data_IF_235976159280
#
_entry.id   IF_235976159280
#
_cell.length_a   1.000
_cell.length_b   1.000
_cell.length_c   1.000
_cell.angle_alpha   90.00
_cell.angle_beta   90.00
_cell.angle_gamma   90.00
#
_symmetry.space_group_name_H-M   'P 1'
#
loop_
_entity.id
_entity.type
_entity.pdbx_description
1 polymer ?
#
# COMPACT_ATOMS: atom_id res chain seq x y z
N UNK A 1 -40.14 -60.94 -2.68
CA UNK A 1 -39.16 -61.43 -4.00
C UNK A 1 -38.47 -60.45 -4.18
N UNK A 2 -37.09 -60.92 -4.42
CA UNK A 2 -36.43 -60.22 -5.52
C UNK A 2 -35.31 -58.46 -4.36
N UNK A 3 -34.43 -58.81 -3.74
CA UNK A 3 -33.53 -58.08 -3.49
C UNK A 3 -32.69 -57.81 -4.68
N UNK A 4 -32.04 -56.67 -4.67
CA UNK A 4 -30.77 -56.22 -5.61
C UNK A 4 -30.11 -55.43 -4.62
N UNK A 5 -28.71 -55.88 -4.62
CA UNK A 5 -27.73 -55.07 -3.86
C UNK A 5 -27.23 -54.45 -4.84
N UNK A 6 -26.48 -53.56 -4.30
CA UNK A 6 -25.81 -52.11 -4.73
C UNK A 6 -24.26 -52.57 -4.02
N UNK A 7 -23.59 -52.36 -4.98
CA UNK A 7 -22.11 -52.61 -4.67
C UNK A 7 -21.49 -50.83 -3.55
N UNK A 8 -20.93 -51.43 -2.51
CA UNK A 8 -20.58 -49.67 -1.79
C UNK A 8 -18.95 -49.96 -2.66
N UNK A 9 -19.19 -48.41 -2.81
CA UNK A 9 -17.64 -47.64 -3.21
C UNK A 9 -16.92 -47.35 -1.97
N UNK A 10 -15.75 -48.13 -2.22
CA UNK A 10 -14.67 -47.44 -1.31
C UNK A 10 -13.64 -46.31 -1.98
N UNK A 11 -14.22 -44.83 -0.97
CA UNK A 11 -13.73 -43.66 -1.04
C UNK A 11 -12.19 -43.84 -0.82
N UNK A 12 -11.23 -44.20 -1.81
CA UNK A 12 -10.18 -43.54 -1.85
C UNK A 12 -9.54 -43.03 -1.32
N UNK A 13 -9.32 -42.54 0.14
CA UNK A 13 -8.37 -41.30 0.65
C UNK A 13 -6.97 -40.91 0.19
N UNK A 14 -7.22 -40.11 -0.88
CA UNK A 14 -6.46 -39.47 -1.41
C UNK A 14 -5.42 -38.52 -0.18
N UNK A 15 -3.73 -39.11 -0.67
CA UNK A 15 -3.35 -38.70 0.31
C UNK A 15 -3.09 -37.25 0.12
N UNK A 16 -3.20 -36.24 1.71
CA UNK A 16 -2.73 -35.45 1.86
C UNK A 16 -1.07 -35.11 1.79
N UNK A 17 -0.96 -34.04 0.56
CA UNK A 17 0.69 -33.53 0.23
C UNK A 17 1.63 -33.69 1.13
N UNK A 18 2.57 -34.15 1.36
CA UNK A 18 3.32 -33.90 2.36
C UNK A 18 3.40 -32.59 2.78
N UNK A 19 4.24 -32.73 3.90
CA UNK A 19 4.89 -31.05 4.86
C UNK A 19 6.04 -30.91 3.86
N UNK A 20 5.77 -29.86 3.54
CA UNK A 20 6.40 -28.55 2.62
C UNK A 20 7.62 -27.63 4.12
N UNK A 21 8.48 -27.73 4.05
CA UNK A 21 9.09 -27.00 4.93
C UNK A 21 8.69 -25.53 4.86
N UNK A 22 8.46 -24.29 5.94
CA UNK A 22 7.96 -23.14 5.96
C UNK A 22 9.60 -22.17 4.78
N UNK A 23 9.12 -21.84 3.88
CA UNK A 23 10.25 -21.04 2.98
C UNK A 23 11.38 -20.65 4.26
N UNK A 24 12.79 -20.75 3.99
CA UNK A 24 13.85 -19.91 4.91
C UNK A 24 13.47 -18.60 4.40
N UNK A 25 14.13 -18.13 4.92
CA UNK A 25 15.04 -16.15 4.40
C UNK A 25 15.24 -16.10 3.10
N UNK A 26 16.10 -16.83 2.57
CA UNK A 26 16.81 -17.16 1.11
C UNK A 26 15.84 -17.59 -0.20
N UNK A 27 14.66 -17.99 0.23
CA UNK A 27 13.72 -18.30 -0.20
C UNK A 27 11.93 -17.08 -0.21
N UNK A 28 12.28 -16.32 0.07
CA UNK A 28 11.13 -15.34 0.36
C UNK A 28 11.41 -13.98 -0.23
N UNK A 29 13.08 -13.67 -0.43
CA UNK A 29 12.98 -12.19 -0.97
C UNK A 29 14.23 -13.23 -1.99
N UNK A 30 14.29 -12.07 -3.65
CA UNK A 30 14.99 -12.66 -4.52
C UNK A 30 16.22 -11.25 -4.34
N UNK A 31 17.89 -11.78 -5.18
CA UNK A 31 18.46 -10.26 -5.16
C UNK A 31 18.16 -9.66 -6.10
N UNK A 32 16.99 -9.15 -6.78
CA UNK A 32 16.65 -8.47 -7.32
C UNK A 32 15.82 -7.57 -6.61
N UNK A 33 15.02 -7.86 -5.04
CA UNK A 33 14.50 -7.12 -4.46
C UNK A 33 15.53 -6.69 -3.37
N UNK A 34 16.97 -7.15 -3.13
CA UNK A 34 17.77 -7.17 -2.12
C UNK A 34 18.54 -5.48 -2.39
N UNK A 35 18.86 -5.77 -3.63
CA UNK A 35 19.42 -4.98 -4.68
C UNK A 35 19.06 -3.76 -5.02
N UNK A 36 17.32 -3.36 -4.63
CA UNK A 36 16.91 -2.33 -5.25
C UNK A 36 17.76 -1.05 -4.23
N UNK A 37 17.82 0.07 -4.90
CA UNK A 37 17.96 1.37 -3.78
C UNK A 37 16.77 1.51 -3.14
N UNK A 38 17.50 2.29 -1.66
CA UNK A 38 16.39 2.12 -0.79
C UNK A 38 15.74 3.89 -1.30
N UNK A 39 13.74 3.53 -1.44
CA UNK A 39 13.15 4.67 -1.59
C UNK A 39 12.52 5.26 -0.47
N UNK A 40 12.04 6.10 -0.27
CA UNK A 40 11.27 6.86 0.76
C UNK A 40 10.25 8.08 0.48
N UNK A 41 9.01 7.43 1.33
CA UNK A 41 7.97 8.24 1.19
C UNK A 41 7.33 9.02 2.77
N UNK A 42 6.82 10.06 2.44
CA UNK A 42 6.68 10.76 3.42
C UNK A 42 4.58 10.29 2.98
N UNK A 43 3.87 9.88 3.87
CA UNK A 43 2.60 9.94 4.00
C UNK A 43 1.70 10.74 4.62
N UNK A 44 1.18 11.91 4.14
CA UNK A 44 0.45 12.93 4.75
C UNK A 44 -0.78 13.46 4.69
N UNK A 45 -1.60 14.01 4.83
CA UNK A 45 -3.24 14.33 4.59
C UNK A 45 -2.75 15.92 4.41
N UNK A 46 -2.28 16.54 4.70
CA UNK A 46 -1.90 18.15 4.20
C UNK A 46 -2.48 18.82 5.19
N UNK A 47 -2.55 19.65 6.63
CA UNK A 47 -2.90 20.17 7.31
C UNK A 47 -3.35 21.18 6.70
N UNK A 48 -5.04 22.03 7.03
CA UNK A 48 -5.27 22.69 6.59
C UNK A 48 -4.35 24.22 6.69
N UNK A 49 -4.63 25.07 5.77
CA UNK A 49 -3.80 26.41 5.86
C UNK A 49 -1.69 26.37 5.88
N UNK A 50 -1.26 24.90 5.31
CA UNK A 50 -0.25 24.81 4.68
C UNK A 50 -0.01 25.34 3.34
N UNK A 51 1.01 26.32 4.15
CA UNK A 51 1.79 26.56 2.69
C UNK A 51 2.21 25.65 1.29
N UNK A 52 1.60 24.98 0.81
CA UNK A 52 1.55 23.71 0.02
C UNK A 52 3.18 24.02 -0.40
N UNK A 53 3.98 24.55 -1.53
CA UNK A 53 4.77 24.58 -1.95
C UNK A 53 5.68 24.63 -1.07
N UNK A 54 5.89 25.56 -0.05
CA UNK A 54 6.70 25.51 1.26
C UNK A 54 7.02 24.05 1.70
N UNK A 55 5.48 23.44 2.01
CA UNK A 55 6.00 22.14 2.46
C UNK A 55 5.90 21.00 1.60
N UNK A 56 6.04 20.96 0.41
CA UNK A 56 6.67 20.18 -0.78
C UNK A 56 8.21 20.18 -1.11
N UNK A 57 8.31 21.47 -0.77
CA UNK A 57 9.96 21.57 -1.07
C UNK A 57 10.61 21.41 0.09
N UNK A 58 9.91 21.41 1.29
CA UNK A 58 10.55 20.75 2.43
C UNK A 58 11.01 19.22 2.66
N UNK A 59 9.65 18.20 2.18
CA UNK A 59 9.86 17.43 2.06
C UNK A 59 10.84 16.95 0.81
N UNK A 60 11.08 17.49 -0.36
CA UNK A 60 12.02 17.66 -1.38
C UNK A 60 13.63 17.65 -0.57
N UNK A 61 13.70 18.60 0.20
CA UNK A 61 14.78 18.71 1.09
C UNK A 61 14.88 18.40 1.90
N UNK A 62 14.31 17.70 2.86
CA UNK A 62 14.50 16.52 3.51
C UNK A 62 15.06 15.39 2.71
N UNK A 63 15.21 14.94 1.35
CA UNK A 63 15.92 14.22 0.75
C UNK A 63 14.57 12.75 0.26
N UNK A 64 13.19 12.99 0.81
CA UNK A 64 12.25 12.09 0.64
C UNK A 64 12.19 12.01 -1.45
N UNK A 65 11.98 10.69 -1.84
CA UNK A 65 11.75 10.64 -3.14
C UNK A 65 10.03 10.56 -3.67
N UNK A 66 8.88 10.58 -2.42
CA UNK A 66 7.94 10.47 -2.90
C UNK A 66 6.96 10.92 -2.17
N UNK A 67 5.99 12.11 -1.96
CA UNK A 67 4.92 12.47 -1.33
C UNK A 67 3.73 11.95 -1.16
N UNK A 68 3.07 11.35 -0.78
CA UNK A 68 1.84 10.45 -0.98
C UNK A 68 0.86 11.50 0.05
N UNK A 69 -0.33 11.13 -0.53
CA UNK A 69 -1.42 11.51 0.05
C UNK A 69 -2.70 10.73 -0.07
N UNK A 70 -3.23 10.77 1.06
CA UNK A 70 -4.39 9.89 1.32
C UNK A 70 -5.42 9.97 0.86
N UNK A 71 -6.88 9.55 0.54
CA UNK A 71 -8.23 10.08 0.11
C UNK A 71 -9.13 9.27 1.06
N UNK A 72 -9.29 10.74 1.71
CA UNK A 72 -10.27 10.98 3.01
C UNK A 72 -11.20 12.08 2.99
N UNK A 73 -12.82 11.78 3.38
CA UNK A 73 -13.47 12.70 3.30
C UNK A 73 -13.55 13.09 4.18
N UNK A 74 -12.58 13.08 5.81
CA UNK A 74 -12.26 14.20 6.38
C UNK A 74 -11.72 15.92 6.43
N UNK A 75 -11.31 16.26 6.84
CA UNK A 75 -10.62 17.38 6.56
C UNK A 75 -9.22 17.43 5.95
N UNK A 76 -9.02 17.05 4.63
CA UNK A 76 -7.90 17.32 4.51
C UNK A 76 -8.01 17.46 2.59
N UNK A 77 -7.46 17.40 1.83
CA UNK A 77 -6.79 18.01 0.72
C UNK A 77 -7.38 16.87 0.09
N UNK A 78 -7.54 17.29 -1.15
CA UNK A 78 -8.06 16.44 -2.53
C UNK A 78 -6.88 16.06 -2.83
N UNK A 79 -6.51 14.40 -3.09
CA UNK A 79 -5.22 13.61 -3.07
C UNK A 79 -4.87 14.39 -4.60
N UNK A 80 -5.80 14.16 -5.74
CA UNK A 80 -5.49 14.92 -7.00
C UNK A 80 -4.34 15.88 -7.13
N UNK A 81 -5.53 17.12 -6.47
CA UNK A 81 -5.07 18.59 -6.20
C UNK A 81 -3.73 18.85 -5.05
N UNK A 82 -3.75 18.02 -4.41
CA UNK A 82 -2.48 18.23 -3.51
C UNK A 82 -1.34 17.39 -4.33
N UNK A 83 -1.48 16.59 -5.04
CA UNK A 83 -0.71 15.53 -5.69
C UNK A 83 0.01 16.83 -6.69
N UNK A 84 -0.60 17.10 -7.56
CA UNK A 84 -0.18 18.44 -8.64
C UNK A 84 0.22 19.33 -8.13
N UNK A 85 -0.51 20.52 -7.15
CA UNK A 85 0.27 21.32 -6.36
C UNK A 85 1.86 20.84 -5.79
N UNK A 86 1.70 19.92 -5.23
CA UNK A 86 3.08 19.38 -4.75
C UNK A 86 4.22 19.07 -5.90
N UNK A 87 3.81 18.44 -6.61
CA UNK A 87 4.80 18.58 -8.11
C UNK A 87 5.04 19.40 -8.93
N UNK A 88 4.19 20.19 -8.88
CA UNK A 88 4.54 21.84 -9.62
C UNK A 88 5.47 22.68 -8.47
N UNK A 89 5.26 22.72 -7.44
CA UNK A 89 6.48 23.14 -6.60
C UNK A 89 7.53 22.66 -6.48
N UNK A 90 7.57 21.40 -6.76
CA UNK A 90 9.14 20.60 -6.78
C UNK A 90 10.28 20.60 -8.06
N UNK A 91 11.16 20.01 -8.14
CA UNK A 91 11.52 19.52 -9.31
C UNK A 91 11.77 18.03 -9.60
N UNK A 92 12.14 17.50 -8.31
CA UNK A 92 12.05 16.02 -8.41
C UNK A 92 11.67 15.18 -7.65
N UNK A 93 11.18 15.64 -6.93
CA UNK A 93 9.74 14.93 -5.90
C UNK A 93 8.89 14.14 -6.47
N UNK A 94 8.66 12.95 -6.52
CA UNK A 94 7.80 12.13 -6.88
C UNK A 94 6.14 12.42 -6.04
N UNK A 95 4.99 12.63 -6.59
CA UNK A 95 4.38 12.79 -5.34
C UNK A 95 2.98 11.44 -6.05
N UNK A 96 1.99 10.89 -4.79
CA UNK A 96 1.30 9.88 -5.25
C UNK A 96 0.03 9.85 -4.36
N UNK A 97 -0.64 8.90 -4.87
CA UNK A 97 -2.15 8.45 -3.34
C UNK A 97 -1.71 7.39 -3.20
N UNK A 98 -1.50 7.37 -1.93
CA UNK A 98 -1.48 6.22 -0.55
C UNK A 98 -2.86 5.67 0.40
N UNK A 99 -4.01 5.38 -0.18
CA UNK A 99 -4.23 5.06 -1.78
C UNK A 99 -5.37 5.86 -1.95
N UNK A 100 -6.03 5.69 -3.22
CA UNK A 100 -7.25 6.46 -3.67
C UNK A 100 -8.49 5.30 -3.08
N UNK A 101 -9.59 5.92 -2.65
CA UNK A 101 -10.77 5.09 -2.18
C UNK A 101 -11.21 5.02 -2.98
N UNK A 102 -11.00 3.78 -4.08
CA UNK A 102 -11.92 3.56 -5.22
C UNK A 102 -13.46 3.87 -5.17
N UNK A 103 -14.11 3.83 -4.14
CA UNK A 103 -15.65 3.60 -4.24
C UNK A 103 -16.12 5.43 -4.46
N UNK A 104 -15.21 6.15 -3.99
CA UNK A 104 -15.31 7.52 -4.26
C UNK A 104 -15.24 8.14 -5.67
N UNK A 105 -15.03 7.30 -6.63
CA UNK A 105 -14.62 7.84 -8.25
C UNK A 105 -15.62 6.62 -9.25
N UNK A 106 -15.64 7.32 -10.36
CA UNK A 106 -15.61 6.40 -11.83
C UNK A 106 -14.43 6.14 -12.52
N UNK A 107 -14.15 4.68 -12.48
CA UNK A 107 -12.60 4.38 -12.81
C UNK A 107 -12.03 5.27 -14.36
N UNK A 108 -13.11 5.38 -15.13
CA UNK A 108 -12.36 6.80 -16.02
C UNK A 108 -12.16 7.85 -15.27
N UNK A 109 -12.59 8.26 -14.92
CA UNK A 109 -12.31 9.67 -14.08
C UNK A 109 -11.19 9.42 -13.57
N UNK A 110 -10.89 8.86 -12.98
CA UNK A 110 -9.63 8.26 -11.73
C UNK A 110 -8.45 8.44 -12.92
N UNK A 111 -8.57 7.60 -14.01
CA UNK A 111 -7.57 7.40 -14.94
C UNK A 111 -7.40 8.61 -15.86
N UNK A 112 -8.95 9.50 -16.42
CA UNK A 112 -8.64 11.15 -16.39
C UNK A 112 -7.68 11.85 -16.10
N UNK A 113 -7.79 12.00 -14.31
CA UNK A 113 -6.97 12.76 -13.39
C UNK A 113 -5.77 12.09 -13.14
N UNK A 114 -5.56 11.01 -13.32
CA UNK A 114 -4.22 9.81 -12.95
C UNK A 114 -3.38 10.53 -14.11
N UNK A 115 -3.60 10.95 -15.65
CA UNK A 115 -3.30 10.83 -16.60
C UNK A 115 -2.61 12.23 -16.91
N UNK A 116 -4.10 13.25 -16.51
CA UNK A 116 -3.87 15.12 -16.38
C UNK A 116 -2.27 15.04 -15.08
N UNK A 117 -2.40 14.80 -13.97
CA UNK A 117 -0.95 15.03 -13.08
C UNK A 117 0.28 14.52 -13.35
N UNK A 118 0.05 12.91 -14.23
CA UNK A 118 1.50 12.60 -14.44
C UNK A 118 1.60 13.79 -15.67
N UNK A 119 1.05 14.01 -16.56
CA UNK A 119 1.46 15.17 -17.97
C UNK A 119 2.18 16.38 -17.15
N UNK A 120 0.96 17.01 -16.37
CA UNK A 120 1.53 18.06 -15.78
C UNK A 120 2.97 18.11 -15.01
N UNK A 121 3.10 16.80 -14.22
CA UNK A 121 3.88 16.64 -13.14
C UNK A 121 5.59 15.75 -14.00
N UNK A 122 5.71 16.10 -15.11
CA UNK A 122 6.55 15.14 -15.99
C UNK A 122 6.84 13.81 -15.81
N UNK A 123 5.85 13.02 -15.55
CA UNK A 123 5.71 11.65 -15.09
C UNK A 123 6.19 11.43 -13.87
N UNK A 124 6.46 12.27 -12.93
CA UNK A 124 6.39 12.15 -11.27
C UNK A 124 5.20 12.04 -10.26
N UNK A 125 4.14 11.11 -11.06
CA UNK A 125 3.07 10.78 -9.70
C UNK A 125 3.10 9.19 -10.01
N UNK A 126 2.75 8.94 -8.74
CA UNK A 126 2.56 7.10 -9.13
C UNK A 126 0.69 6.85 -8.39
N UNK A 127 0.07 6.12 -9.33
CA UNK A 127 -1.17 6.04 -9.11
C UNK A 127 -1.14 4.87 -7.75
N UNK A 128 -1.87 4.86 -6.41
CA UNK A 128 -1.88 3.92 -5.34
C UNK A 128 -3.45 4.01 -5.20
N UNK A 129 -4.33 2.66 -5.57
CA UNK A 129 -5.26 2.51 -5.43
C UNK A 129 -5.43 1.28 -4.13
N UNK A 130 -6.98 1.54 -3.23
CA UNK A 130 -7.44 0.71 -2.26
C UNK A 130 -8.93 0.07 -2.51
N UNK A 131 -9.19 -0.40 -1.52
CA UNK A 131 -10.75 -0.77 -1.55
C UNK A 131 -11.85 0.32 -0.37
N UNK A 132 -11.38 1.34 -0.08
CA UNK A 132 -11.67 1.64 1.05
C UNK A 132 -11.98 1.26 2.37
N UNK A 133 -11.93 1.60 3.54
CA UNK A 133 -11.58 1.11 4.44
C UNK A 133 -12.77 2.10 5.77
N UNK A 134 -12.89 3.38 5.63
CA UNK A 134 -13.33 4.21 6.77
C UNK A 134 -14.93 4.49 6.39
N UNK A 135 -15.68 3.49 7.08
CA UNK A 135 -17.26 3.23 7.77
C UNK A 135 -17.66 4.30 7.65
N UNK A 136 -17.17 5.28 9.12
CA UNK A 136 -17.82 6.72 9.05
C UNK A 136 -17.79 7.83 7.90
N UNK A 137 -16.94 7.30 6.80
CA UNK A 137 -16.91 8.49 6.05
C UNK A 137 -17.92 8.45 4.96
N UNK A 138 -18.04 7.15 4.51
CA UNK A 138 -19.34 6.66 3.76
C UNK A 138 -20.66 6.96 4.65
N UNK A 139 -20.83 6.52 5.38
CA UNK A 139 -22.06 7.02 6.93
C UNK A 139 -22.39 8.29 6.38
N UNK A 140 -21.38 9.36 6.77
CA UNK A 140 -21.53 10.60 6.57
C UNK A 140 -21.66 11.42 5.54
N UNK A 141 -21.01 10.61 4.03
CA UNK A 141 -21.01 11.51 2.70
C UNK A 141 -22.54 10.38 2.20
N UNK A 142 -23.23 10.01 2.97
CA UNK A 142 -24.62 9.10 2.47
C UNK A 142 -24.49 8.27 1.19
N UNK A 143 -23.17 7.32 1.44
CA UNK A 143 -22.29 6.51 0.49
C UNK A 143 -22.51 5.14 1.21
N UNK A 144 -22.91 3.88 0.68
CA UNK A 144 -22.91 2.90 1.00
C UNK A 144 -21.99 2.03 1.20
N UNK A 145 -21.44 1.84 2.48
CA UNK A 145 -20.59 0.43 2.73
C UNK A 145 -21.11 -0.60 2.64
N UNK A 146 -20.31 -0.95 1.54
CA UNK A 146 -20.53 -2.75 1.34
C UNK A 146 -19.84 -3.28 2.15
N UNK A 147 -19.74 -5.10 1.88
CA UNK A 147 -18.81 -5.80 2.11
C UNK A 147 -17.36 -5.71 1.59
N UNK A 148 -16.69 -5.53 2.53
CA UNK A 148 -15.01 -5.56 2.14
C UNK A 148 -14.75 -6.34 0.84
N UNK A 149 -15.46 -7.74 0.46
CA UNK A 149 -15.06 -8.66 -0.77
C UNK A 149 -16.11 -7.93 -1.81
N UNK A 150 -17.16 -7.44 -1.61
CA UNK A 150 -17.84 -6.55 -2.96
C UNK A 150 -16.57 -5.17 -3.01
N UNK A 151 -16.13 -4.33 -2.36
CA UNK A 151 -14.92 -3.59 -2.44
C UNK A 151 -14.37 -3.89 -3.06
N UNK A 152 -13.57 -4.97 -2.84
CA UNK A 152 -12.41 -5.70 -3.38
C UNK A 152 -12.37 -5.96 -5.21
N UNK A 153 -13.67 -6.62 -5.42
CA UNK A 153 -14.59 -6.65 -6.49
C UNK A 153 -14.73 -5.86 -7.71
N UNK A 154 -15.04 -4.66 -6.76
CA UNK A 154 -15.40 -2.79 -7.78
C UNK A 154 -13.72 -2.81 -7.85
N UNK A 155 -12.99 -2.65 -6.98
CA UNK A 155 -11.89 -2.63 -6.88
C UNK A 155 -10.83 -3.35 -8.85
N UNK A 156 -11.34 -4.37 -8.77
CA UNK A 156 -10.69 -5.57 -9.80
C UNK A 156 -11.58 -4.89 -10.84
N UNK A 157 -12.69 -4.67 -10.90
CA UNK A 157 -13.34 -4.22 -12.28
C UNK A 157 -12.54 -2.42 -12.82
N UNK A 158 -12.53 -1.90 -11.56
CA UNK A 158 -11.97 -0.21 -11.70
C UNK A 158 -10.44 -0.89 -12.15
N UNK A 159 -9.60 -0.92 -11.81
CA UNK A 159 -8.51 -1.55 -12.56
C UNK A 159 -8.20 -2.20 -13.85
N UNK A 160 -9.35 -2.89 -14.16
CA UNK A 160 -9.46 -3.14 -15.49
C UNK A 160 -10.13 -2.38 -16.52
N UNK A 161 -10.45 -1.66 -15.87
CA UNK A 161 -10.95 -0.06 -17.11
C UNK A 161 -9.41 1.21 -16.65
N UNK A 162 -8.91 0.88 -16.01
CA UNK A 162 -7.81 2.18 -15.67
C UNK A 162 -6.80 1.68 -16.60
N UNK A 163 -6.09 1.00 -16.19
CA UNK A 163 -4.67 -0.13 -17.07
C UNK A 163 -4.90 0.52 -18.34
N UNK A 164 -5.76 0.11 -19.11
CA UNK A 164 -6.31 0.03 -20.80
C UNK A 164 -5.94 1.33 -21.20
N UNK A 165 -7.40 2.35 -20.40
CA UNK A 165 -7.05 3.64 -20.97
C UNK A 165 -6.01 4.39 -20.55
N UNK A 166 -5.09 4.03 -19.59
CA UNK A 166 -3.90 5.08 -19.25
C UNK A 166 -2.59 4.26 -20.04
N UNK A 167 -2.36 3.07 -20.91
CA UNK A 167 -1.80 2.65 -22.03
C UNK A 167 -1.93 3.34 -23.07
N UNK A 168 -3.39 3.60 -23.27
CA UNK A 168 -3.99 4.04 -24.57
C UNK A 168 -4.25 2.88 -25.58
N UNK A 169 -5.03 2.01 -24.75
CA UNK A 169 -5.66 0.83 -25.11
C UNK A 169 -6.82 1.01 -24.95
N UNK A 170 -7.97 -0.05 -26.34
CA UNK A 170 -9.12 -0.11 -25.96
C UNK A 170 -9.60 -0.51 -24.91
N UNK A 171 -11.17 -0.40 -24.56
CA UNK A 171 -11.78 -1.01 -22.79
C UNK A 171 -13.00 -1.52 -23.26
N UNK A 172 -13.08 -2.47 -23.54
CA UNK A 172 -14.61 -3.46 -22.95
C UNK A 172 -14.33 -4.17 -21.47
N UNK A 173 -15.48 -3.70 -20.82
CA UNK A 173 -15.53 -4.07 -19.94
C UNK A 173 -17.38 -4.02 -19.63
N UNK A 174 -17.57 -5.09 -19.55
CA UNK A 174 -19.00 -5.23 -19.16
C UNK A 174 -19.37 -6.11 -17.55
N UNK A 175 -19.31 -5.24 -16.54
CA UNK A 175 -18.87 -5.92 -15.33
C UNK A 175 -20.30 -6.43 -14.51
N UNK A 176 -20.16 -6.66 -13.03
CA UNK A 176 -20.93 -6.53 -12.14
C UNK A 176 -21.01 -4.52 -11.66
N UNK A 177 -20.16 -4.16 -11.73
CA UNK A 177 -20.32 -2.70 -11.28
C UNK A 177 -19.50 -1.63 -12.29
N UNK A 178 -19.11 -1.77 -13.21
CA UNK A 178 -18.88 -0.77 -14.19
C UNK A 178 -19.13 -1.41 -15.75
N UNK A 179 -19.79 -0.67 -16.41
CA UNK A 179 -19.64 -0.85 -17.68
C UNK A 179 -18.96 -0.27 -18.70
N UNK A 180 -17.67 -0.25 -19.56
CA UNK A 180 -17.08 0.84 -19.92
C UNK A 180 -16.60 -0.08 -21.37
N UNK A 181 -17.04 1.31 -22.63
CA UNK A 181 -16.54 0.67 -23.97
C UNK A 181 -15.95 1.83 -24.47
N UNK A 182 -14.91 1.79 -25.27
CA UNK A 182 -13.67 3.08 -25.27
C UNK A 182 -12.83 2.10 -26.56
N UNK A 183 -12.63 2.95 -27.54
CA UNK A 183 -11.67 3.03 -28.48
C UNK A 183 -10.41 3.57 -28.12
N UNK A 184 -9.33 3.02 -28.37
CA UNK A 184 -7.97 3.66 -28.01
C UNK A 184 -7.87 5.31 -28.02
N UNK A 185 -7.07 6.06 -26.85
CA UNK A 185 -7.77 7.29 -26.36
C UNK A 185 -8.53 7.90 -26.48
N UNK A 186 -9.99 7.11 -27.05
CA UNK A 186 -11.03 7.82 -26.83
C UNK A 186 -11.67 8.67 -25.46
N UNK A 187 -11.49 8.18 -24.40
CA UNK A 187 -11.90 8.49 -23.34
C UNK A 187 -10.82 9.58 -22.40
N UNK A 188 -9.81 9.04 -22.56
CA UNK A 188 -8.47 9.45 -22.00
C UNK A 188 -7.20 9.51 -22.66
N UNK A 189 -6.35 10.79 -22.96
CA UNK A 189 -5.66 10.65 -23.71
C UNK A 189 -4.01 10.33 -22.71
N UNK A 190 -3.69 9.10 -23.61
CA UNK A 190 -2.59 8.50 -23.06
C UNK A 190 -1.76 9.88 -22.55
N UNK A 191 -0.42 9.28 -21.11
CA UNK A 191 -0.09 10.01 -20.60
C UNK A 191 1.32 10.37 -21.30
N UNK A 192 1.65 9.09 -22.10
CA UNK A 192 3.03 9.09 -22.98
C UNK A 192 4.22 8.79 -22.21
N UNK A 193 3.71 8.50 -20.54
CA UNK A 193 4.80 7.79 -19.71
C UNK A 193 4.40 7.14 -18.93
N UNK A 194 4.79 5.79 -18.40
CA UNK A 194 4.61 4.68 -17.83
C UNK A 194 4.02 5.52 -16.15
N UNK A 195 3.18 5.30 -15.97
CA UNK A 195 2.54 5.68 -14.60
C UNK A 195 2.69 4.39 -13.58
N UNK A 196 3.32 4.38 -12.65
CA UNK A 196 3.46 3.54 -11.73
C UNK A 196 2.09 3.15 -10.69
N UNK A 197 1.31 1.67 -11.07
CA UNK A 197 0.13 1.17 -10.28
C UNK A 197 0.68 0.68 -8.77
N UNK A 198 0.28 1.71 -7.88
CA UNK A 198 0.60 0.70 -6.68
C UNK A 198 -1.18 0.55 -6.43
N UNK A 199 -0.98 -1.23 -5.61
CA UNK A 199 -2.29 -1.37 -5.29
C UNK A 199 -1.99 -1.97 -3.35
N UNK A 200 -2.80 -1.34 -2.45
CA UNK A 200 -2.42 -1.15 -1.29
C UNK A 200 -3.76 -1.20 -0.28
N UNK A 201 -2.78 -2.16 1.05
CA UNK A 201 -3.80 -2.41 1.54
C UNK A 201 -3.19 -4.12 2.55
N UNK A 202 -3.89 -5.13 3.16
CA UNK A 202 -3.50 -6.48 3.96
C UNK A 202 -4.20 -7.41 3.63
N UNK A 203 -5.74 -7.30 2.87
CA UNK A 203 -6.15 -8.76 3.22
C UNK A 203 -5.73 -9.44 1.95
N UNK A 204 -6.03 -10.68 1.59
CA UNK A 204 -5.11 -11.70 0.98
C UNK A 204 -5.85 -11.19 -0.91
N UNK A 205 -6.90 -11.27 -1.12
CA UNK A 205 -7.49 -10.73 -2.36
C UNK A 205 -7.51 -9.44 -2.37
N UNK A 206 -6.55 -8.76 -1.81
CA UNK A 206 -5.99 -7.50 -2.16
C UNK A 206 -5.21 -7.16 -2.76
N UNK A 207 -4.02 -8.08 -1.98
CA UNK A 207 -3.12 -8.58 -2.11
C UNK A 207 -2.36 -9.42 -3.30
N UNK A 208 -3.44 -10.31 -3.85
CA UNK A 208 -3.58 -10.95 -4.73
C UNK A 208 -3.70 -10.12 -6.28
N UNK A 209 -4.64 -9.49 -6.08
CA UNK A 209 -4.78 -8.49 -7.20
C UNK A 209 -3.46 -7.47 -7.48
N UNK A 210 -2.64 -7.29 -6.58
CA UNK A 210 -1.23 -6.33 -6.52
C UNK A 210 -0.34 -7.49 -6.70
N UNK A 211 -0.17 -8.80 -6.37
CA UNK A 211 0.90 -9.26 -7.36
C UNK A 211 0.34 -9.48 -9.11
N UNK A 212 -0.90 -9.73 -9.33
CA UNK A 212 -1.18 -9.85 -10.75
C UNK A 212 -0.75 -8.46 -11.46
N UNK A 213 -1.24 -7.61 -10.96
CA UNK A 213 -1.18 -6.24 -11.88
C UNK A 213 -0.44 -5.24 -11.84
N UNK A 214 0.18 -4.67 -10.54
CA UNK A 214 0.39 -3.79 -9.49
C UNK A 214 1.91 -3.80 -10.22
N UNK A 215 2.83 -2.28 -10.15
CA UNK A 215 4.17 -2.16 -9.95
C UNK A 215 4.69 -1.96 -8.56
N UNK A 216 3.98 -2.00 -8.06
CA UNK A 216 4.51 -1.60 -6.33
C UNK A 216 3.14 -2.28 -5.37
N UNK A 217 3.62 -3.63 -4.92
CA UNK A 217 2.58 -3.95 -3.51
C UNK A 217 2.72 -2.97 -2.46
N UNK A 218 1.44 -2.23 -2.01
CA UNK A 218 1.73 -1.45 -0.43
C UNK A 218 1.07 -2.63 0.31
N UNK A 219 2.21 -2.61 1.57
CA UNK A 219 1.49 -3.43 2.83
C UNK A 219 1.62 -2.90 3.69
N UNK A 220 0.32 -2.77 4.38
CA UNK A 220 -0.32 -1.71 5.59
C UNK A 220 0.04 -2.20 6.69
N UNK A 221 0.56 -3.72 6.76
CA UNK A 221 0.53 -4.28 8.49
C UNK A 221 -0.51 -4.64 9.28
N UNK A 222 -1.67 -3.48 9.15
CA UNK A 222 -2.96 -3.84 9.67
C UNK A 222 -4.09 -4.19 8.75
N UNK A 223 -5.45 -4.23 9.61
CA UNK A 223 -6.24 -4.18 8.50
C UNK A 223 -7.66 -3.49 9.56
N UNK A 224 -8.78 -3.58 9.15
CA UNK A 224 -9.78 -3.12 10.16
C UNK A 224 -10.80 -4.68 10.04
N UNK A 225 -11.77 -4.69 10.96
CA UNK A 225 -12.67 -5.54 11.75
C UNK A 225 -13.87 -5.39 10.64
N UNK A 226 -14.95 -6.01 10.42
CA UNK A 226 -15.18 -5.95 9.48
C UNK A 226 -16.44 -4.64 9.39
N UNK A 227 -16.87 -4.62 10.10
CA UNK A 227 -17.44 -2.91 10.45
C UNK A 227 -16.56 -1.76 10.59
N UNK A 228 -15.25 -2.14 10.24
CA UNK A 228 -14.32 -0.76 10.41
C UNK A 228 -13.95 -0.20 11.87
N UNK A 229 -14.57 -0.72 13.06
CA UNK A 229 -14.68 0.02 13.80
C UNK A 229 -13.16 0.04 14.81
N UNK A 230 -12.54 -1.17 14.52
CA UNK A 230 -11.38 -1.34 14.98
C UNK A 230 -9.97 -2.04 14.39
N UNK A 231 -8.97 -1.84 14.23
CA UNK A 231 -7.69 -1.97 14.02
C UNK A 231 -7.40 -3.70 14.35
N UNK A 232 -7.60 -4.21 13.41
CA UNK A 232 -6.22 -5.97 13.40
C UNK A 232 -5.09 -5.75 13.21
N UNK A 233 -4.10 -5.94 14.24
CA UNK A 233 -2.34 -6.27 14.04
C UNK A 233 -2.17 -7.08 14.07
N UNK A 234 -3.10 -8.14 12.71
CA UNK A 234 -2.57 -9.52 12.84
C UNK A 234 -1.06 -9.64 12.11
N UNK A 235 -0.94 -9.05 11.01
CA UNK A 235 -0.06 -8.94 10.52
C UNK A 235 1.08 -7.71 10.52
N UNK A 236 1.05 -7.29 11.70
CA UNK A 236 1.45 -6.18 12.38
C UNK A 236 3.42 -6.37 12.83
N UNK A 237 3.70 -7.64 12.29
CA UNK A 237 4.83 -8.36 13.13
C UNK A 237 5.80 -8.80 12.17
N UNK A 238 7.04 -9.36 12.01
CA UNK A 238 7.60 -9.59 11.38
C UNK A 238 7.20 -11.27 10.12
N UNK A 239 6.58 -11.72 11.56
CA UNK A 239 5.73 -13.20 10.32
C UNK A 239 4.95 -12.93 9.81
N UNK A 240 3.69 -11.78 10.37
CA UNK A 240 2.56 -11.36 9.37
C UNK A 240 3.18 -10.53 8.49
N UNK A 241 4.06 -9.84 8.28
CA UNK A 241 4.74 -9.11 6.72
C UNK A 241 5.53 -10.10 5.92
N UNK A 242 5.87 -11.19 6.34
CA UNK A 242 6.35 -12.34 5.75
C UNK A 242 5.38 -13.35 4.71
N UNK A 243 4.54 -13.50 5.70
CA UNK A 243 3.14 -14.16 5.35
C UNK A 243 2.26 -13.12 4.23
N UNK A 244 2.48 -12.16 4.46
CA UNK A 244 1.67 -11.10 3.23
C UNK A 244 2.46 -10.84 2.10
N UNK A 245 3.56 -10.67 1.88
CA UNK A 245 4.64 -10.81 1.33
C UNK A 245 4.87 -11.90 0.17
N UNK A 246 4.26 -13.18 0.95
CA UNK A 246 4.03 -14.53 0.21
C UNK A 246 2.63 -14.63 -0.73
N UNK A 247 1.72 -13.90 -0.36
CA UNK A 247 0.90 -13.83 -1.17
C UNK A 247 0.88 -13.17 -2.39
N UNK A 248 1.83 -11.86 -1.86
CA UNK A 248 1.98 -11.03 -3.18
C UNK A 248 2.75 -12.07 -4.37
N UNK A 249 3.80 -12.76 -3.72
CA UNK A 249 4.78 -13.43 -4.69
C UNK A 249 4.14 -14.69 -5.60
N UNK A 250 3.13 -15.23 -4.52
CA UNK A 250 2.25 -16.68 -4.97
C UNK A 250 1.18 -15.95 -5.96
N UNK A 251 1.16 -14.83 -6.07
CA UNK A 251 -0.02 -14.48 -7.19
C UNK A 251 0.86 -13.67 -8.30
N UNK A 252 1.98 -13.27 -7.97
CA UNK A 252 2.96 -12.44 -9.07
C UNK A 252 3.42 -13.23 -9.79
N UNK A 253 4.02 -14.75 -9.41
CA UNK A 253 4.35 -16.01 -10.34
C UNK A 253 5.93 -14.96 -10.75
N UNK A 254 6.46 -15.22 -11.91
CA UNK A 254 7.43 -15.27 -12.57
C UNK A 254 7.65 -13.55 -12.39
N UNK A 255 6.74 -12.29 -12.51
CA UNK A 255 6.65 -10.91 -12.51
C UNK A 255 7.07 -10.36 -11.28
N UNK A 256 6.80 -11.64 -9.90
CA UNK A 256 7.75 -10.83 -8.82
C UNK A 256 8.85 -10.16 -8.22
N UNK A 257 9.82 -10.34 -9.32
CA UNK A 257 10.95 -9.77 -9.04
C UNK A 257 10.70 -8.36 -9.93
N UNK A 258 9.72 -8.01 -10.41
CA UNK A 258 9.39 -7.04 -11.37
C UNK A 258 8.53 -6.12 -10.07
N UNK A 259 8.17 -6.56 -9.29
CA UNK A 259 7.36 -5.77 -8.14
C UNK A 259 8.41 -5.14 -7.09
N UNK A 260 7.52 -3.67 -7.05
CA UNK A 260 8.26 -2.87 -5.63
C UNK A 260 7.49 -3.25 -4.51
N UNK A 261 8.55 -4.03 -3.99
CA UNK A 261 7.24 -4.12 -2.11
C UNK A 261 7.60 -2.42 -1.57
N UNK A 262 6.67 -1.82 -1.17
CA UNK A 262 6.10 -1.16 -0.10
C UNK A 262 5.92 -1.22 1.13
N UNK A 263 6.11 -0.82 2.33
CA UNK A 263 5.71 -0.82 3.27
C UNK A 263 5.26 0.93 3.99
N UNK A 264 4.55 0.71 5.05
CA UNK A 264 4.22 1.80 5.40
C UNK A 264 4.26 1.48 6.61
N UNK A 265 5.43 2.57 7.62
CA UNK A 265 5.69 2.76 8.71
C UNK A 265 4.57 3.94 9.47
N UNK A 266 4.03 3.14 10.57
CA UNK A 266 2.95 3.45 10.95
C UNK A 266 3.43 4.49 12.60
N UNK A 267 4.71 4.40 12.75
CA UNK A 267 5.25 5.15 14.00
C UNK A 267 6.85 5.07 13.70
N UNK A 268 7.35 6.37 14.13
CA UNK A 268 8.58 6.65 14.29
C UNK A 268 8.92 7.29 15.87
N UNK A 269 9.55 6.69 16.20
CA UNK A 269 9.66 7.07 17.32
C UNK A 269 11.67 7.11 18.13
N UNK A 270 11.84 8.30 17.84
CA UNK A 270 13.38 8.56 17.93
C UNK A 270 13.82 8.57 19.68
N UNK A 271 14.40 7.86 20.01
CA UNK A 271 14.99 7.25 21.81
C UNK A 271 15.87 6.77 21.40
N UNK A 272 16.86 6.85 23.23
CA UNK A 272 18.03 6.12 23.21
C UNK A 272 17.58 4.70 24.39
N UNK A 273 16.37 4.47 24.86
CA UNK A 273 15.77 3.50 24.98
C UNK A 273 14.64 3.08 24.29
N UNK A 274 15.17 2.14 23.56
CA UNK A 274 13.95 1.24 22.66
C UNK A 274 13.12 0.20 23.59
N UNK A 275 13.14 -0.13 24.62
CA UNK A 275 12.60 -1.25 25.53
C UNK A 275 11.44 -0.44 26.17
N UNK A 276 11.69 1.10 27.09
CA UNK A 276 10.91 1.57 27.43
C UNK A 276 9.96 2.52 26.53
N UNK A 277 10.53 2.90 25.41
CA UNK A 277 9.83 3.46 24.47
C UNK A 277 8.67 2.16 23.62
N UNK A 278 9.15 1.14 23.72
CA UNK A 278 8.42 0.36 22.93
C UNK A 278 7.35 -0.32 24.18
N UNK A 279 7.61 -0.27 25.59
CA UNK A 279 6.12 -0.74 25.99
C UNK A 279 5.32 0.48 26.53
N UNK A 280 5.72 2.19 26.30
CA UNK A 280 4.92 3.03 26.16
C UNK A 280 4.00 2.70 25.39
N UNK A 281 4.65 1.98 23.73
CA UNK A 281 3.50 2.02 22.67
C UNK A 281 2.39 0.95 23.04
N UNK A 282 3.22 -0.22 23.27
CA UNK A 282 2.30 -1.22 23.76
C UNK A 282 1.10 -0.77 24.61
N UNK A 283 1.69 -0.02 25.74
CA UNK A 283 0.47 0.20 26.52
C UNK A 283 -0.60 0.84 25.79
N UNK A 284 -0.33 1.84 25.04
CA UNK A 284 -0.97 2.79 24.19
C UNK A 284 -1.88 1.89 23.28
N UNK A 285 -1.45 0.95 22.30
CA UNK A 285 -2.35 0.34 22.02
C UNK A 285 -3.00 -1.05 22.21
N UNK A 286 -3.03 -1.08 24.23
CA UNK A 286 -3.93 -1.80 24.85
C UNK A 286 -3.70 -3.24 24.21
N UNK A 287 -3.21 -4.07 24.88
CA UNK A 287 -3.30 -5.65 24.79
C UNK A 287 -2.39 -6.19 23.71
N UNK A 288 -1.04 -5.33 23.64
CA UNK A 288 0.08 -5.97 23.05
C UNK A 288 1.18 -6.20 23.60
N UNK A 289 2.20 -6.74 23.28
CA UNK A 289 3.88 -7.31 24.29
C UNK A 289 4.49 -5.98 24.13
N UNK A 290 5.32 -5.18 24.54
CA UNK A 290 6.76 -4.67 23.78
C UNK A 290 7.45 -5.47 23.17
N UNK A 291 7.52 -6.45 23.42
CA UNK A 291 8.51 -7.43 22.48
C UNK A 291 7.57 -7.38 21.01
N UNK A 292 6.39 -7.44 20.84
CA UNK A 292 5.47 -7.72 19.74
C UNK A 292 5.74 -5.68 18.61
N UNK A 293 5.73 -4.93 19.90
CA UNK A 293 6.06 -3.89 19.02
C UNK A 293 7.90 -3.85 18.60
N UNK A 294 8.29 -4.30 19.53
CA UNK A 294 9.78 -4.20 19.07
C UNK A 294 10.45 -5.20 17.40
N UNK A 295 9.46 -6.36 17.29
CA UNK A 295 9.82 -7.55 16.21
C UNK A 295 8.76 -6.72 14.87
N UNK A 296 8.18 -5.82 15.49
CA UNK A 296 6.87 -5.25 14.25
C UNK A 296 8.16 -4.42 13.23
N UNK A 297 8.32 -4.87 12.15
CA UNK A 297 8.67 -3.47 10.76
C UNK A 297 7.95 -2.43 10.23
N UNK A 298 6.70 -2.36 10.96
CA UNK A 298 5.90 -1.68 10.47
C UNK A 298 6.37 -0.23 11.72
N UNK A 299 7.38 -0.55 12.77
CA UNK A 299 7.30 0.44 13.72
C UNK A 299 8.62 0.33 13.50
N UNK A 300 9.45 2.28 13.38
CA UNK A 300 10.76 2.38 13.20
C UNK A 300 11.14 3.31 14.80
N UNK A 301 12.11 2.80 15.53
CA UNK A 301 12.58 2.90 16.71
C UNK A 301 13.67 2.83 17.64
N UNK A 302 14.57 3.86 17.91
CA UNK A 302 15.50 3.83 18.57
C UNK A 302 16.16 5.31 18.05
N UNK A 303 17.46 4.93 18.03
CA UNK A 303 18.67 6.23 17.58
C UNK A 303 18.92 6.63 16.28
N UNK A 304 18.89 7.52 15.23
CA UNK A 304 18.87 7.64 13.58
C UNK A 304 19.78 6.39 12.66
N UNK A 305 21.06 6.41 13.93
CA UNK A 305 21.74 4.75 13.21
C UNK A 305 21.37 3.51 13.34
N UNK A 306 20.67 3.22 14.45
CA UNK A 306 19.48 2.18 14.78
C UNK A 306 18.50 2.15 13.77
N UNK A 307 17.38 3.12 13.49
CA UNK A 307 16.62 2.67 12.28
C UNK A 307 17.20 2.88 11.13
N UNK A 308 18.89 3.46 10.52
CA UNK A 308 19.07 3.20 9.50
C UNK A 308 19.90 1.82 9.47
N UNK A 309 20.19 0.98 10.29
CA UNK A 309 20.28 -0.07 10.39
C UNK A 309 19.25 -1.62 10.60
N UNK A 310 17.74 -0.77 10.92
CA UNK A 310 17.07 -1.87 11.22
C UNK A 310 16.36 -1.78 9.30
N UNK A 311 16.33 -0.96 8.81
CA UNK A 311 15.62 -0.46 7.51
C UNK A 311 17.14 -1.45 6.15
N UNK A 312 17.95 -1.26 7.00
CA UNK A 312 18.96 -1.92 5.79
C UNK A 312 18.29 -3.25 5.81
N UNK A 313 18.36 -3.86 7.51
CA UNK A 313 17.97 -5.52 7.61
C UNK A 313 17.55 -5.54 7.04
N UNK A 314 16.05 -4.85 7.37
CA UNK A 314 14.62 -5.53 6.77
C UNK A 314 14.31 -5.48 5.24
N UNK A 315 15.09 -4.60 4.47
CA UNK A 315 15.11 -5.20 3.36
C UNK A 315 16.11 -6.41 2.96
N UNK A 316 17.08 -6.50 3.58
CA UNK A 316 17.65 -8.06 3.77
C UNK A 316 16.76 -9.28 3.76
N UNK A 317 15.63 -9.23 5.03
CA UNK A 317 15.02 -10.05 5.18
C UNK A 317 13.51 -9.88 4.49
N UNK A 318 13.16 -8.67 4.25
CA UNK A 318 11.94 -8.99 3.54
C UNK A 318 11.79 -8.25 2.07
N UNK A 319 12.82 -8.16 1.28
CA UNK A 319 13.13 -7.72 0.59
C UNK A 319 12.41 -6.24 -0.22
N UNK A 320 11.85 -5.48 0.81
CA UNK A 320 10.64 -4.36 1.26
C UNK A 320 11.81 -2.96 0.81
N UNK A 321 11.99 -2.49 -0.17
CA UNK A 321 12.71 -1.07 -0.91
C UNK A 321 12.03 0.39 -0.65
N UNK A 322 11.00 0.28 -0.54
CA UNK A 322 9.96 1.32 -1.01
C UNK A 322 9.63 1.37 1.11
N UNK A 323 10.03 2.02 1.64
CA UNK A 323 9.26 2.59 3.05
C UNK A 323 9.14 3.86 2.95
N UNK A 324 7.21 3.90 3.36
CA UNK A 324 6.85 4.82 3.45
C UNK A 324 6.21 5.09 5.31
N UNK A 325 6.58 6.62 5.19
CA UNK A 325 6.24 7.13 6.40
C UNK A 325 5.00 7.85 6.47
N UNK A 326 4.52 7.47 7.96
CA UNK A 326 3.09 8.01 8.09
C UNK A 326 3.27 9.28 9.35
N UNK A 327 3.38 10.60 8.69
CA UNK A 327 3.99 11.74 9.27
C UNK A 327 3.31 12.27 10.00
N UNK A 328 1.96 12.48 10.55
CA UNK A 328 1.42 12.69 11.73
C UNK A 328 0.43 11.82 12.27
N UNK A 329 0.40 11.51 13.56
CA UNK A 329 -1.05 11.08 14.56
C UNK A 329 -1.02 11.82 15.27
N UNK A 330 -2.54 12.11 15.39
CA UNK A 330 -2.80 13.33 16.63
C UNK A 330 -2.52 13.10 17.49
N UNK A 331 -1.59 14.53 17.94
CA UNK A 331 -1.19 14.51 18.86
C UNK A 331 0.15 13.93 19.24
N UNK A 332 1.01 13.77 17.69
CA UNK A 332 2.34 13.49 18.20
C UNK A 332 3.10 14.10 17.06
N UNK A 333 4.31 14.69 17.25
CA UNK A 333 5.19 15.92 16.05
C UNK A 333 5.49 15.07 14.89
N UNK A 334 5.60 15.65 14.20
CA UNK A 334 6.26 15.15 12.62
C UNK A 334 6.75 14.25 12.73
N UNK A 335 7.41 13.28 12.00
CA UNK A 335 8.18 12.03 11.82
C UNK A 335 9.36 12.73 10.51
N UNK A 336 9.10 13.30 9.90
CA UNK A 336 9.85 13.93 8.36
C UNK A 336 11.17 14.66 9.30
N UNK A 337 11.39 15.39 10.37
CA UNK A 337 13.02 15.40 10.61
C UNK A 337 13.40 14.56 11.32
N UNK A 338 13.27 13.63 11.79
CA UNK A 338 14.06 12.15 12.00
C UNK A 338 14.43 11.11 11.08
N UNK A 339 12.78 11.16 10.06
CA UNK A 339 13.52 10.04 9.04
C UNK A 339 14.42 11.31 7.75
N UNK A 340 14.37 12.52 7.27
CA UNK A 340 15.55 13.08 7.34
C UNK A 340 16.62 12.83 8.12
N UNK A 341 17.23 12.51 9.09
CA UNK A 341 18.59 12.04 9.41
C UNK A 341 19.03 10.71 9.19
N UNK A 342 18.09 10.06 9.05
CA UNK A 342 18.06 8.18 8.73
C UNK A 342 18.08 8.29 7.14
N UNK A 343 17.62 8.98 6.64
CA UNK A 343 18.07 9.40 4.64
C UNK A 343 19.72 9.39 4.53
N UNK A 344 20.04 10.34 5.58
CA UNK A 344 21.29 10.98 5.11
C UNK A 344 22.33 10.20 5.44
N UNK A 345 22.10 9.49 6.38
CA UNK A 345 22.93 8.06 7.38
C UNK A 345 22.65 6.76 6.19
N UNK A 346 21.69 6.60 5.04
CA UNK A 346 21.97 5.51 4.06
C UNK A 346 22.06 6.20 2.34
N UNK A 347 22.39 7.57 2.44
CA UNK A 347 22.46 7.60 1.01
C UNK A 347 24.23 8.39 1.57
#
# INVERSE_FOLDING_TARGET
>A
MFARDTPTKSVQKGAFAADREPPTVETMTTDAHRSRPLRFGLHTALPRGTEFSTFANSVQDAGFDVLTIPDHLVASVSPFAGATAAAMATTHLHTGTLVLNNDLRHPVDTARETATVAAISGGRFELGLGAGHMKSEYDAAGLRFESGRTRVDRLIESVNVIRPLLAGEPVDVDGAHYCVRAEAGELVAPPGVHIPLLIGGNGTRLLQLAGRVADIAGLAGFSHNRDATKVNLTHFDAAGLKDRIAVVRDAAGDRFDAIVLNALIQFVVRTDDREASAAELAAAFGGISPEFVLDSPFVLLGTHEQMAEALVERQRQFGVSYWTVFDEWVGRASAMPDIAKVIALLR
#
